data_IF_293359345009
#
_entry.id   IF_293359345009
#
_cell.length_a   1.000
_cell.length_b   1.000
_cell.length_c   1.000
_cell.angle_alpha   90.00
_cell.angle_beta   90.00
_cell.angle_gamma   90.00
#
_symmetry.space_group_name_H-M   'P 1'
#
loop_
_entity.id
_entity.type
_entity.pdbx_description
1 polymer ?
#
# COMPACT_ATOMS: atom_id res chain seq x y z
N UNK A 1 -19.10 0.14 1.85
CA UNK A 1 -18.58 -0.96 1.27
C UNK A 1 -18.48 -0.29 -0.58
N UNK A 2 -19.05 0.50 -1.31
CA UNK A 2 -19.05 1.07 -2.48
C UNK A 2 -18.29 2.06 -2.49
N UNK A 3 -18.81 2.95 -1.51
CA UNK A 3 -18.77 4.51 -1.63
C UNK A 3 -17.00 4.56 -1.15
N UNK A 4 -16.27 3.69 0.27
CA UNK A 4 -15.12 3.67 0.87
C UNK A 4 -14.17 3.26 -0.41
N UNK A 5 -14.36 2.19 -1.06
CA UNK A 5 -13.40 1.90 -2.56
C UNK A 5 -13.45 3.26 -2.97
N UNK A 6 -14.31 3.71 -3.52
CA UNK A 6 -14.24 5.58 -4.50
C UNK A 6 -13.66 6.05 -3.48
N UNK A 7 -13.48 6.42 -2.44
CA UNK A 7 -12.90 7.40 -1.63
C UNK A 7 -11.61 7.41 -1.63
N UNK A 8 -10.69 5.17 -0.89
CA UNK A 8 -9.59 5.28 -1.21
C UNK A 8 -9.10 5.63 -2.56
N UNK A 9 -9.72 5.13 -3.58
CA UNK A 9 -9.06 5.99 -4.97
C UNK A 9 -9.01 7.10 -5.26
N UNK A 10 -10.49 7.76 -4.50
CA UNK A 10 -9.64 9.47 -4.34
C UNK A 10 -8.50 9.95 -4.05
N UNK A 11 -8.17 9.18 -2.89
CA UNK A 11 -6.79 9.47 -1.70
C UNK A 11 -5.77 9.05 -2.70
N UNK A 12 -5.72 8.11 -2.82
CA UNK A 12 -4.57 7.70 -3.85
C UNK A 12 -4.24 8.39 -5.18
N UNK A 13 -5.13 8.79 -5.83
CA UNK A 13 -5.08 9.67 -6.88
C UNK A 13 -4.44 10.71 -6.63
N UNK A 14 -5.32 11.59 -5.09
CA UNK A 14 -4.74 13.03 -5.02
C UNK A 14 -3.01 12.56 -4.11
N UNK A 15 -2.85 11.52 -3.37
CA UNK A 15 -1.31 11.22 -3.09
C UNK A 15 -0.48 11.11 -4.37
N UNK A 16 -0.88 10.50 -5.54
CA UNK A 16 0.09 10.38 -6.53
C UNK A 16 0.50 11.56 -7.20
N UNK A 17 -0.84 12.79 -7.30
CA UNK A 17 -0.74 13.62 -7.95
C UNK A 17 -0.09 15.00 -7.01
N UNK A 18 -0.04 14.62 -5.58
CA UNK A 18 1.16 15.64 -4.64
C UNK A 18 3.00 15.03 -5.08
N UNK A 19 2.67 14.08 -5.00
CA UNK A 19 3.84 13.50 -5.27
C UNK A 19 4.45 13.93 -6.59
N UNK A 20 3.61 14.09 -7.98
CA UNK A 20 4.35 13.89 -9.15
C UNK A 20 4.44 15.83 -9.26
N UNK A 21 3.90 16.67 -8.44
CA UNK A 21 3.84 18.20 -8.48
C UNK A 21 4.82 18.54 -7.40
N UNK A 22 5.10 18.14 -6.45
CA UNK A 22 5.74 18.34 -5.07
C UNK A 22 7.42 17.75 -5.14
N UNK A 23 7.43 16.66 -5.67
CA UNK A 23 8.43 15.24 -5.26
C UNK A 23 7.76 14.67 -3.94
N UNK A 24 8.46 13.40 -3.90
CA UNK A 24 8.38 12.79 -2.36
C UNK A 24 8.60 12.80 -1.60
N UNK A 25 9.86 13.54 -1.11
CA UNK A 25 10.21 14.17 0.12
C UNK A 25 9.54 15.22 0.51
N UNK A 26 8.80 16.20 -0.23
CA UNK A 26 8.49 17.77 -0.13
C UNK A 26 7.22 17.00 1.02
N UNK A 27 7.05 17.90 2.12
CA UNK A 27 5.86 17.92 3.05
C UNK A 27 4.70 18.42 2.68
N UNK A 28 4.19 18.71 1.55
CA UNK A 28 3.12 18.60 0.77
C UNK A 28 3.10 17.01 0.31
N UNK A 29 3.49 16.60 -0.21
CA UNK A 29 3.27 14.75 -0.03
C UNK A 29 3.27 14.04 0.55
N UNK A 30 3.63 14.60 1.98
CA UNK A 30 3.26 13.98 3.26
C UNK A 30 2.01 13.91 3.77
N UNK A 31 1.60 15.06 3.34
CA UNK A 31 0.10 15.51 3.96
C UNK A 31 -0.85 14.68 3.36
N UNK A 32 -0.79 13.94 1.93
CA UNK A 32 -1.84 13.73 1.49
C UNK A 32 -0.96 11.77 1.27
N UNK A 33 -0.18 11.41 1.56
CA UNK A 33 0.49 10.10 1.90
C UNK A 33 0.13 9.73 3.44
N UNK A 34 0.10 10.36 4.45
CA UNK A 34 -0.29 9.94 5.99
C UNK A 34 -1.47 9.63 5.67
N UNK A 35 -2.69 10.55 5.55
CA UNK A 35 -4.31 10.04 5.40
C UNK A 35 -4.77 9.18 4.25
N UNK A 36 -4.02 8.95 3.07
CA UNK A 36 -3.63 7.79 2.61
C UNK A 36 -4.01 6.59 3.30
N UNK A 37 -2.68 6.09 3.32
CA UNK A 37 -2.35 5.29 4.23
C UNK A 37 -3.07 4.86 5.47
N UNK A 38 -3.39 5.78 6.03
CA UNK A 38 -4.31 5.36 6.77
C UNK A 38 -5.75 5.07 7.05
N UNK A 39 -6.49 5.59 5.86
CA UNK A 39 -7.62 5.22 4.75
C UNK A 39 -8.00 3.53 4.30
N UNK A 40 -6.44 3.21 3.92
CA UNK A 40 -6.35 2.19 3.47
C UNK A 40 -6.28 1.00 4.17
N UNK A 41 -5.04 1.39 5.48
CA UNK A 41 -5.70 0.28 6.67
C UNK A 41 -6.80 0.16 7.43
N UNK A 42 -7.86 1.15 7.40
CA UNK A 42 -8.56 1.20 8.17
C UNK A 42 -9.56 -0.15 6.93
N UNK A 43 -9.78 0.35 5.91
CA UNK A 43 -10.26 0.01 5.01
C UNK A 43 -9.75 -1.86 5.04
N UNK A 44 -8.39 -2.22 4.82
CA UNK A 44 -8.28 -3.39 4.89
C UNK A 44 -8.64 -4.19 5.97
N UNK A 45 -8.74 -3.89 6.93
CA UNK A 45 -8.93 -3.95 9.11
C UNK A 45 -10.32 -4.72 8.56
N UNK A 46 -10.93 -3.75 7.98
CA UNK A 46 -13.06 -4.51 7.84
C UNK A 46 -13.20 -5.20 6.79
N UNK A 47 -11.90 -5.16 6.10
CA UNK A 47 -12.06 -6.44 4.55
C UNK A 47 -11.54 -7.34 4.24
N UNK A 48 -11.26 -8.35 5.26
CA UNK A 48 -10.45 -8.71 5.23
C UNK A 48 -10.18 -10.07 3.62
N UNK A 49 -11.01 -9.73 2.58
CA UNK A 49 -10.81 -10.14 1.44
C UNK A 49 -9.23 -10.10 1.09
N UNK A 50 -8.71 -8.82 1.57
CA UNK A 50 -7.15 -9.13 1.05
C UNK A 50 -6.46 -9.58 2.26
N UNK A 51 -6.28 -10.62 3.03
CA UNK A 51 -5.39 -11.84 3.97
C UNK A 51 -4.26 -11.80 2.90
N UNK A 52 -3.49 -10.85 3.56
CA UNK A 52 -1.92 -11.51 2.54
C UNK A 52 -1.24 -12.03 3.26
N UNK A 53 -0.49 -12.95 3.03
CA UNK A 53 0.54 -13.57 4.17
C UNK A 53 2.16 -13.42 3.33
N UNK A 54 2.71 -12.37 4.03
CA UNK A 54 3.97 -12.07 3.86
C UNK A 54 5.13 -13.06 4.27
N UNK A 55 6.30 -13.35 3.46
CA UNK A 55 7.13 -14.38 3.07
C UNK A 55 8.39 -13.18 2.95
N UNK A 56 9.65 -14.21 3.33
CA UNK A 56 10.66 -13.53 3.33
C UNK A 56 10.92 -12.86 1.89
N UNK A 57 10.51 -13.25 0.75
CA UNK A 57 10.29 -13.20 -0.69
C UNK A 57 9.10 -13.26 -1.58
N UNK A 58 8.15 -13.70 -0.71
CA UNK A 58 6.69 -13.71 -1.32
C UNK A 58 5.76 -12.75 -0.64
N UNK A 59 4.66 -12.63 -1.26
CA UNK A 59 3.43 -11.88 -0.93
C UNK A 59 2.41 -12.98 -1.31
N UNK A 60 1.72 -13.80 -0.62
CA UNK A 60 0.61 -14.45 -0.97
C UNK A 60 -0.72 -14.11 -0.10
N UNK A 61 -1.59 -14.33 -1.15
CA UNK A 61 -3.34 -14.31 -1.57
C UNK A 61 -3.75 -15.71 -1.29
N UNK A 62 -4.78 -16.40 -0.52
CA UNK A 62 -5.51 -17.32 -0.36
C UNK A 62 -4.59 -18.48 -0.73
N UNK A 63 -3.16 -18.92 -0.31
CA UNK A 63 -1.94 -19.79 -0.38
C UNK A 63 -1.13 -19.31 -1.57
N UNK A 64 -1.89 -18.32 -2.45
CA UNK A 64 -1.11 -18.06 -3.90
C UNK A 64 -0.67 -17.17 -3.94
N UNK A 65 0.87 -17.38 -4.54
CA UNK A 65 1.92 -16.29 -5.14
C UNK A 65 1.91 -15.57 -5.91
N UNK A 66 0.91 -14.28 -5.36
CA UNK A 66 0.22 -12.99 -6.10
C UNK A 66 1.79 -12.22 -6.43
N UNK A 67 3.32 -12.21 -5.43
CA UNK A 67 3.96 -11.34 -5.87
C UNK A 67 5.27 -12.48 -5.67
N UNK A 68 6.63 -12.21 -5.99
CA UNK A 68 7.80 -13.11 -6.12
C UNK A 68 8.96 -11.75 -6.06
N UNK A 69 9.97 -11.74 -5.20
CA UNK A 69 11.53 -11.37 -5.57
C UNK A 69 12.45 -11.90 -5.28
N UNK A 70 13.71 -11.64 -6.06
CA UNK A 70 15.08 -12.81 -5.97
C UNK A 70 15.93 -11.58 -5.42
N UNK A 71 15.82 -10.18 -5.59
CA UNK A 71 16.60 -8.95 -4.86
C UNK A 71 16.53 -8.42 -3.84
N UNK A 72 16.98 -8.92 -2.65
CA UNK A 72 16.68 -8.46 -1.56
C UNK A 72 16.67 -6.84 -1.22
N UNK A 73 17.37 -5.74 -1.86
CA UNK A 73 17.60 -4.76 -1.70
C UNK A 73 16.56 -3.41 -2.21
N UNK A 74 15.56 -4.36 -3.25
CA UNK A 74 14.28 -3.66 -3.98
C UNK A 74 13.32 -4.34 -3.50
N UNK A 75 13.24 -5.91 -2.78
CA UNK A 75 12.18 -6.43 -2.66
C UNK A 75 11.23 -5.44 -1.29
N UNK A 76 10.08 -5.77 -2.23
CA UNK A 76 8.60 -5.22 -1.23
C UNK A 76 8.89 -6.44 -0.11
N UNK A 77 8.21 -7.64 -0.53
CA UNK A 77 8.20 -8.55 0.01
C UNK A 77 9.23 -8.67 1.72
N UNK A 78 10.56 -8.53 1.23
CA UNK A 78 11.95 -8.34 2.38
C UNK A 78 11.33 -7.42 3.25
N UNK A 79 10.90 -6.07 2.47
CA UNK A 79 10.65 -4.83 3.35
C UNK A 79 9.39 -5.20 4.31
N UNK A 80 8.83 -5.98 4.24
CA UNK A 80 7.96 -5.89 4.80
C UNK A 80 7.81 -7.23 6.14
N UNK A 81 8.18 -8.02 5.43
CA UNK A 81 8.45 -9.14 6.42
C UNK A 81 9.67 -8.57 7.56
N UNK A 82 10.48 -7.59 7.47
CA UNK A 82 11.68 -7.46 8.75
C UNK A 82 11.09 -6.27 9.47
N UNK A 83 9.77 -5.96 9.00
CA UNK A 83 8.77 -4.65 10.00
C UNK A 83 8.03 -5.48 10.81
#
# INVERSE_FOLDING_TARGET
>A
MENDLIDIVKSLVKTVKAIQMYGINHPSAKNFCVPFYKKLTDFLKNNPELDLQIEQFFILHADEIIHEEKEKESSIAFRLFRN
#
